data_IF_365051470948
#
_entry.id   IF_365051470948
#
_cell.length_a   1.000
_cell.length_b   1.000
_cell.length_c   1.000
_cell.angle_alpha   90.00
_cell.angle_beta   90.00
_cell.angle_gamma   90.00
#
_symmetry.space_group_name_H-M   'P 1'
#
loop_
_entity.id
_entity.type
_entity.pdbx_description
1 polymer ?
#
# COMPACT_ATOMS: atom_id res chain seq x y z
N UNK A 1 3.53 -9.18 4.48
CA UNK A 1 2.39 -9.12 4.98
C UNK A 1 1.56 -7.85 4.76
N UNK A 2 0.72 -7.41 4.03
CA UNK A 2 0.11 -6.00 3.77
C UNK A 2 -0.97 -5.62 4.48
N UNK A 3 -1.00 -4.44 4.95
CA UNK A 3 -2.06 -4.00 5.83
C UNK A 3 -2.44 -2.90 5.08
N UNK A 4 -3.73 -2.99 4.40
CA UNK A 4 -4.48 -1.72 4.01
C UNK A 4 -5.31 -0.54 5.60
N UNK A 5 -5.21 -0.11 5.36
CA UNK A 5 -5.72 1.14 6.85
C UNK A 5 -6.88 1.97 6.47
N UNK A 6 -8.26 1.31 6.83
CA UNK A 6 -9.62 2.88 5.89
C UNK A 6 -9.64 3.10 7.40
N UNK A 7 -9.77 4.53 6.90
CA UNK A 7 -10.07 5.76 8.24
C UNK A 7 -11.26 6.34 7.79
N UNK A 8 -12.12 6.78 8.85
CA UNK A 8 -13.62 7.17 8.29
C UNK A 8 -14.27 8.98 8.63
N UNK A 9 -14.78 9.70 7.89
CA UNK A 9 -15.08 10.95 8.59
C UNK A 9 -15.75 11.04 10.13
N UNK A 10 -16.19 9.92 9.83
CA UNK A 10 -17.23 10.19 11.36
C UNK A 10 -16.87 9.55 12.79
N UNK A 11 -15.41 8.89 12.77
CA UNK A 11 -14.62 7.95 13.26
C UNK A 11 -13.93 8.88 14.62
N UNK A 12 -13.95 10.01 14.68
CA UNK A 12 -12.92 10.91 15.68
C UNK A 12 -13.50 10.46 17.47
N UNK A 13 -14.32 9.63 17.78
CA UNK A 13 -14.28 9.77 19.17
C UNK A 13 -15.02 8.16 19.61
N UNK A 14 -14.83 6.97 18.40
CA UNK A 14 -15.34 5.83 18.51
C UNK A 14 -13.80 4.89 18.35
N UNK A 15 -13.58 3.74 19.78
CA UNK A 15 -13.29 2.85 19.40
C UNK A 15 -13.62 1.91 18.79
N UNK A 16 -13.03 1.27 17.44
CA UNK A 16 -13.41 -0.04 16.55
C UNK A 16 -12.80 -0.80 16.89
N UNK A 17 -13.51 -2.06 17.42
CA UNK A 17 -12.68 -3.21 17.27
C UNK A 17 -13.24 -3.66 15.96
N UNK A 18 -12.33 -4.27 15.21
CA UNK A 18 -12.48 -4.99 13.97
C UNK A 18 -13.32 -6.18 13.73
N UNK A 19 -14.60 -6.00 13.91
CA UNK A 19 -15.31 -7.29 14.00
C UNK A 19 -15.88 -7.40 12.09
N UNK A 20 -15.57 -7.85 11.73
CA UNK A 20 -15.96 -8.59 10.44
C UNK A 20 -16.05 -8.01 9.78
N UNK A 21 -15.23 -6.93 8.89
CA UNK A 21 -15.93 -6.58 7.36
C UNK A 21 -15.79 -7.94 6.76
N UNK A 22 -16.41 -8.65 6.24
CA UNK A 22 -16.88 -9.49 5.03
C UNK A 22 -16.69 -9.30 3.85
N UNK A 23 -15.81 -9.51 3.46
CA UNK A 23 -15.55 -9.67 1.88
C UNK A 23 -15.85 -11.08 1.35
N UNK A 24 -16.62 -11.71 0.90
CA UNK A 24 -17.04 -12.85 0.34
C UNK A 24 -16.01 -13.41 -0.86
N UNK A 25 -14.54 -13.78 -0.61
CA UNK A 25 -14.41 -15.16 -1.47
C UNK A 25 -13.75 -16.14 -1.16
N UNK A 26 -14.29 -17.27 -1.39
CA UNK A 26 -14.07 -18.23 -1.30
C UNK A 26 -12.86 -18.67 -2.11
N UNK A 27 -12.17 -19.21 -1.75
CA UNK A 27 -10.85 -19.85 -2.23
C UNK A 27 -10.59 -21.08 -2.01
N UNK A 28 -11.28 -22.26 -2.25
CA UNK A 28 -10.93 -23.63 -1.39
C UNK A 28 -9.43 -23.98 -1.75
N UNK A 29 -8.24 -24.41 -0.68
CA UNK A 29 -7.32 -25.16 -0.26
C UNK A 29 -6.37 -25.66 -1.45
N UNK A 30 -5.77 -24.96 -1.54
CA UNK A 30 -3.82 -25.14 -2.49
C UNK A 30 -2.52 -24.99 -1.72
N UNK A 31 -1.82 -25.53 -1.63
CA UNK A 31 -0.47 -24.91 -0.55
C UNK A 31 0.75 -24.05 -2.03
N UNK A 32 -0.13 -23.18 -1.85
CA UNK A 32 0.77 -22.12 -2.59
C UNK A 32 1.12 -20.99 -1.27
N UNK A 33 2.58 -20.67 -2.07
CA UNK A 33 3.03 -19.44 -1.26
C UNK A 33 2.38 -18.44 -0.92
N UNK A 34 1.37 -18.62 -0.03
CA UNK A 34 0.37 -17.17 0.06
C UNK A 34 1.18 -16.41 0.67
N UNK A 35 0.98 -14.57 0.42
CA UNK A 35 1.44 -13.04 1.02
C UNK A 35 -0.19 -12.92 1.27
N UNK A 36 -0.61 -12.93 2.71
CA UNK A 36 -1.94 -12.53 2.91
C UNK A 36 -2.02 -10.81 3.45
N UNK A 37 -3.41 -10.27 2.62
CA UNK A 37 -3.45 -9.22 3.11
C UNK A 37 -4.49 -9.29 3.50
N UNK A 38 -4.63 -8.05 4.71
CA UNK A 38 -5.11 -7.93 5.72
C UNK A 38 -5.64 -5.95 5.75
N UNK A 39 -6.82 -6.22 6.22
CA UNK A 39 -7.41 -4.65 6.14
C UNK A 39 -7.84 -4.57 7.97
N UNK A 40 -7.25 -3.14 7.99
CA UNK A 40 -7.48 -2.75 9.27
C UNK A 40 -7.93 -1.59 9.10
N UNK A 41 -8.41 -1.11 10.74
CA UNK A 41 -8.77 0.40 10.66
C UNK A 41 -7.80 1.64 11.08
N UNK A 42 -7.60 2.50 11.04
CA UNK A 42 -6.37 3.25 10.73
C UNK A 42 -6.29 3.88 12.55
N UNK A 43 -7.94 3.89 13.23
CA UNK A 43 -7.51 4.21 14.50
C UNK A 43 -7.54 3.27 15.45
N UNK A 44 -6.79 2.02 15.32
CA UNK A 44 -6.78 1.21 16.22
C UNK A 44 -5.21 1.35 16.69
N UNK A 45 -4.96 1.19 18.43
CA UNK A 45 -3.91 1.64 19.09
C UNK A 45 -3.09 1.04 18.13
N UNK A 46 -1.08 1.26 18.29
CA UNK A 46 -0.57 0.56 17.30
C UNK A 46 -0.11 -0.94 18.23
N UNK A 47 -0.33 -0.51 19.12
CA UNK A 47 -0.14 -2.02 19.92
C UNK A 47 -0.89 -3.29 19.96
N UNK A 48 -2.06 -3.32 19.76
CA UNK A 48 -3.04 -3.40 19.38
C UNK A 48 -3.19 -4.10 17.49
N UNK A 49 -2.48 -3.12 16.46
CA UNK A 49 -2.84 -3.73 15.39
C UNK A 49 -2.26 -4.93 15.05
N UNK A 50 -1.60 -5.38 15.43
CA UNK A 50 -1.20 -6.62 15.59
C UNK A 50 -1.65 -7.97 16.03
N UNK A 51 -3.09 -8.05 16.63
CA UNK A 51 -3.40 -8.86 16.92
C UNK A 51 -4.64 -9.81 16.01
N UNK A 52 -5.11 -10.71 15.76
CA UNK A 52 -6.63 -11.00 15.24
C UNK A 52 -7.45 -10.66 15.03
N UNK A 53 -8.11 -9.75 16.12
CA UNK A 53 -9.07 -9.44 16.21
C UNK A 53 -8.82 -7.70 15.70
N UNK A 54 -8.03 -7.69 15.85
CA UNK A 54 -7.83 -5.86 14.96
C UNK A 54 -7.57 -5.87 13.45
N UNK A 55 -7.65 -7.15 12.59
CA UNK A 55 -7.30 -7.10 11.53
C UNK A 55 -8.26 -8.15 11.06
N UNK A 56 -8.65 -7.95 9.54
CA UNK A 56 -9.29 -8.82 8.44
C UNK A 56 -8.73 -9.65 7.65
N UNK A 57 -8.70 -10.55 6.95
CA UNK A 57 -8.00 -11.45 6.45
C UNK A 57 -8.80 -10.75 4.93
N UNK A 58 -8.25 -10.18 3.74
CA UNK A 58 -8.96 -9.45 2.97
C UNK A 58 -9.11 -10.64 1.69
N UNK A 59 -7.99 -10.98 1.59
CA UNK A 59 -7.49 -11.95 0.52
C UNK A 59 -6.06 -12.88 0.35
N UNK A 60 -5.59 -13.47 -0.36
CA UNK A 60 -3.90 -14.28 -0.39
C UNK A 60 -3.28 -13.46 -1.83
N UNK A 61 -2.33 -12.87 -2.00
CA UNK A 61 -1.74 -12.64 -2.93
C UNK A 61 -1.08 -13.81 -3.87
N UNK A 62 -1.09 -13.69 -4.63
CA UNK A 62 -0.64 -14.72 -5.60
C UNK A 62 1.18 -14.50 -5.82
N UNK A 63 1.87 -15.88 -5.61
CA UNK A 63 3.25 -15.72 -5.47
C UNK A 63 3.89 -16.25 -6.70
N UNK A 64 4.39 -15.48 -7.51
CA UNK A 64 5.19 -16.75 -8.62
C UNK A 64 6.54 -16.86 -8.11
N UNK A 65 6.01 -17.92 -8.56
CA UNK A 65 7.72 -19.05 -8.25
C UNK A 65 8.34 -18.99 -9.36
N UNK A 66 10.48 -18.47 -9.61
CA UNK A 66 10.85 -18.69 -10.25
C UNK A 66 11.27 -20.36 -10.60
N UNK A 67 11.42 -21.28 -11.75
CA UNK A 67 11.98 -22.25 -11.97
C UNK A 67 13.88 -22.38 -11.16
N UNK A 68 14.43 -21.35 -11.74
CA UNK A 68 15.66 -20.87 -10.93
C UNK A 68 16.33 -19.74 -10.96
N UNK A 69 17.64 -19.57 -9.47
CA UNK A 69 17.64 -18.20 -9.33
C UNK A 69 17.80 -17.27 -10.47
N UNK A 70 18.78 -18.02 -11.52
CA UNK A 70 18.96 -16.75 -12.74
C UNK A 70 17.13 -16.18 -13.28
N UNK A 71 16.24 -17.21 -13.09
CA UNK A 71 15.13 -16.36 -13.71
C UNK A 71 14.35 -15.71 -12.77
N UNK A 72 14.56 -15.77 -11.30
CA UNK A 72 14.18 -15.13 -10.43
C UNK A 72 14.79 -13.73 -10.37
N UNK A 73 16.16 -13.43 -10.95
CA UNK A 73 16.51 -11.94 -11.53
C UNK A 73 16.70 -11.41 -12.75
N UNK A 74 15.78 -12.33 -13.55
CA UNK A 74 15.28 -12.09 -14.97
C UNK A 74 14.94 -10.34 -14.81
N UNK A 75 14.95 -9.60 -15.95
CA UNK A 75 13.93 -8.01 -15.53
C UNK A 75 12.79 -8.88 -16.33
N UNK A 76 12.41 -9.68 -17.31
CA UNK A 76 10.96 -10.12 -17.26
C UNK A 76 10.31 -10.87 -16.27
N UNK A 77 10.60 -11.76 -15.17
CA UNK A 77 10.12 -12.16 -14.13
C UNK A 77 9.69 -11.28 -13.22
N UNK A 78 10.56 -10.47 -12.98
CA UNK A 78 10.84 -9.27 -12.06
C UNK A 78 9.44 -8.07 -12.41
N UNK A 79 9.02 -7.56 -14.04
CA UNK A 79 8.20 -7.15 -14.40
C UNK A 79 7.12 -7.98 -14.05
N UNK A 80 6.88 -9.33 -14.96
CA UNK A 80 5.52 -10.19 -14.30
C UNK A 80 5.66 -9.82 -12.86
N UNK A 81 5.98 -10.21 -12.01
CA UNK A 81 5.84 -10.13 -10.80
C UNK A 81 5.24 -8.87 -10.54
N UNK A 82 5.89 -7.59 -10.75
CA UNK A 82 5.34 -6.22 -10.46
C UNK A 82 3.64 -6.07 -11.56
N UNK A 83 3.35 -6.51 -12.43
CA UNK A 83 2.25 -7.03 -13.10
C UNK A 83 1.13 -7.31 -12.14
N UNK A 84 1.41 -8.17 -12.03
CA UNK A 84 0.85 -9.43 -11.09
C UNK A 84 -0.16 -8.40 -10.01
N UNK A 85 1.17 -8.02 -9.41
CA UNK A 85 0.74 -7.21 -8.18
C UNK A 85 -0.05 -6.58 -8.20
N UNK A 86 0.43 -5.41 -8.99
CA UNK A 86 -0.95 -4.27 -9.80
C UNK A 86 -2.13 -4.24 -10.63
N UNK A 87 -2.35 -5.81 -11.15
CA UNK A 87 -3.38 -6.14 -11.34
C UNK A 87 -3.94 -6.84 -10.55
N UNK A 88 -3.71 -7.62 -9.28
CA UNK A 88 -4.69 -8.04 -8.80
C UNK A 88 -5.09 -7.37 -7.52
N UNK A 89 -4.58 -6.18 -7.44
CA UNK A 89 -4.74 -5.00 -6.30
C UNK A 89 -5.85 -4.01 -7.20
N UNK A 90 -5.23 -3.75 -8.34
CA UNK A 90 -6.86 -3.17 -9.15
C UNK A 90 -7.99 -3.93 -9.29
N UNK A 91 -7.70 -5.46 -9.33
CA UNK A 91 -9.18 -6.14 -8.60
C UNK A 91 -9.63 -6.31 -6.90
N UNK A 92 -9.10 -6.26 -6.79
CA UNK A 92 -9.20 -6.15 -5.24
C UNK A 92 -9.66 -5.02 -4.51
N UNK A 93 -9.15 -3.97 -5.33
CA UNK A 93 -9.86 -2.14 -4.08
C UNK A 93 -11.12 -2.04 -5.21
N UNK A 94 -11.42 -2.44 -6.30
CA UNK A 94 -12.56 -2.25 -7.61
C UNK A 94 -14.10 -2.43 -5.96
N UNK A 95 -14.57 -3.40 -5.38
CA UNK A 95 -14.99 -3.40 -4.35
C UNK A 95 -15.17 -2.68 -3.48
N UNK A 96 -13.56 -2.03 -2.77
CA UNK A 96 -13.49 -1.49 -1.77
C UNK A 96 -14.05 0.05 -2.50
N UNK A 97 -13.48 0.69 -3.43
CA UNK A 97 -13.94 1.91 -3.81
C UNK A 97 -15.41 2.48 -4.32
N UNK A 98 -15.89 1.04 -4.75
CA UNK A 98 -17.33 1.72 -5.14
C UNK A 98 -18.19 1.80 -4.24
N UNK A 99 -17.78 1.56 -3.04
CA UNK A 99 -18.15 2.15 -1.68
C UNK A 99 -17.63 3.82 -1.08
N UNK A 100 -16.85 4.11 -1.77
CA UNK A 100 -16.43 5.20 -1.40
C UNK A 100 -17.62 6.49 -1.82
N UNK A 101 -18.61 6.82 -2.58
CA UNK A 101 -19.52 7.58 -2.61
C UNK A 101 -20.52 6.91 -1.68
N UNK A 102 -21.07 5.88 -1.65
CA UNK A 102 -22.32 4.94 -1.19
C UNK A 102 -22.05 5.09 0.22
N UNK A 103 -20.73 5.03 0.89
CA UNK A 103 -21.16 4.52 2.42
C UNK A 103 -21.20 2.72 2.36
N UNK A 104 -20.73 2.92 3.81
CA UNK A 104 -21.20 1.52 4.69
C UNK A 104 -21.70 1.57 6.18
N UNK A 105 -22.28 0.48 6.65
CA UNK A 105 -22.74 0.72 7.55
C UNK A 105 -21.61 -0.43 8.61
N UNK A 106 -20.67 0.34 9.29
CA UNK A 106 -19.88 -0.69 10.26
C UNK A 106 -20.63 -0.86 11.81
N UNK A 107 -20.79 -2.28 11.34
CA UNK A 107 -21.23 -2.74 13.25
C UNK A 107 -20.14 -2.37 14.36
N UNK A 108 -20.21 -2.36 15.23
CA UNK A 108 -19.57 -1.79 16.68
C UNK A 108 -20.40 -2.76 17.69
N UNK A 109 -19.26 -2.70 18.63
CA UNK A 109 -20.08 -3.14 20.07
C UNK A 109 -20.79 -2.07 20.62
N UNK A 110 -21.16 -1.00 20.25
CA UNK A 110 -21.87 0.35 20.34
C UNK A 110 -22.78 0.81 19.83
N UNK A 111 -23.45 -0.36 17.94
CA UNK A 111 -24.15 -0.20 17.49
C UNK A 111 -23.73 0.21 16.42
N UNK A 112 -24.43 0.34 15.05
CA UNK A 112 -24.33 0.43 13.52
C UNK A 112 -23.48 2.10 13.63
N UNK A 113 -22.66 2.61 12.80
CA UNK A 113 -21.99 3.57 12.27
C UNK A 113 -21.75 3.28 11.23
N UNK A 114 -22.56 4.41 10.33
CA UNK A 114 -22.45 4.87 9.14
C UNK A 114 -21.19 5.78 8.55
N UNK A 115 -20.42 4.91 7.30
CA UNK A 115 -18.89 5.63 7.19
C UNK A 115 -18.87 5.70 5.88
N UNK A 116 -17.74 6.81 5.61
CA UNK A 116 -17.36 6.40 3.89
C UNK A 116 -15.56 5.80 4.28
N UNK A 117 -15.84 4.21 3.72
CA UNK A 117 -14.56 3.73 4.02
C UNK A 117 -13.53 4.60 3.04
N UNK A 118 -12.19 4.86 3.81
CA UNK A 118 -11.06 5.66 3.15
C UNK A 118 -9.87 4.75 3.38
N UNK A 119 -9.11 4.37 2.13
CA UNK A 119 -7.99 3.40 2.26
C UNK A 119 -6.89 4.71 1.88
N UNK A 120 -6.44 4.66 3.32
CA UNK A 120 -5.80 5.79 3.78
C UNK A 120 -4.03 5.13 3.62
N UNK A 121 -3.78 4.09 3.76
CA UNK A 121 -2.23 3.44 3.76
C UNK A 121 -2.15 2.08 3.50
N UNK A 122 -0.89 2.07 2.39
CA UNK A 122 -0.60 0.71 2.26
C UNK A 122 0.85 0.04 3.16
N UNK A 123 0.40 -0.58 4.02
CA UNK A 123 1.86 -1.05 4.75
C UNK A 123 2.71 -2.55 3.59
N UNK A 124 4.10 -3.19 3.83
CA UNK A 124 4.36 -3.68 3.58
C UNK A 124 5.88 -3.58 3.66
N UNK A 125 6.54 -4.76 3.69
CA UNK A 125 7.98 -4.78 3.92
C UNK A 125 8.80 -4.59 2.72
N UNK A 126 9.91 -4.26 2.45
CA UNK A 126 10.97 -3.22 1.91
C UNK A 126 10.71 -3.82 0.35
N UNK A 127 10.13 -5.06 0.00
CA UNK A 127 9.96 -5.55 -1.43
C UNK A 127 8.57 -5.61 -2.04
N UNK A 128 7.98 -5.48 -0.90
CA UNK A 128 6.41 -5.30 -1.27
C UNK A 128 6.33 -3.73 -1.63
N UNK A 129 7.09 -2.91 -0.73
CA UNK A 129 6.76 -1.40 -1.07
C UNK A 129 7.22 -1.22 -2.47
N UNK A 130 8.99 -1.99 -2.42
CA UNK A 130 9.16 -1.06 -4.43
C UNK A 130 8.34 -2.29 -5.34
N UNK A 131 6.99 -3.09 -4.99
CA UNK A 131 6.65 -3.37 -6.01
C UNK A 131 5.49 -2.66 -5.79
N UNK A 132 4.93 -2.03 -4.73
CA UNK A 132 3.99 -1.18 -4.35
C UNK A 132 4.07 0.51 -5.65
N UNK A 133 5.54 0.81 -5.67
CA UNK A 133 5.90 1.84 -5.80
C UNK A 133 6.87 1.81 -7.27
N UNK A 134 6.55 0.47 -7.82
CA UNK A 134 7.88 0.10 -8.70
C UNK A 134 9.10 0.44 -9.16
N UNK A 135 9.76 0.47 -7.75
CA UNK A 135 11.05 1.44 -7.76
C UNK A 135 11.95 0.01 -7.91
N UNK A 136 13.35 0.35 -7.96
CA UNK A 136 14.51 -0.86 -8.18
C UNK A 136 15.02 -1.15 -6.95
N UNK A 137 15.67 -2.07 -7.09
CA UNK A 137 16.58 -2.43 -5.45
C UNK A 137 17.40 -1.59 -5.15
N UNK A 138 17.65 -2.00 -3.58
CA UNK A 138 18.72 -1.27 -2.96
C UNK A 138 20.39 -0.75 -3.63
N UNK A 139 20.51 -1.21 -4.94
CA UNK A 139 21.97 -1.27 -5.71
C UNK A 139 21.33 -0.04 -6.88
N UNK A 140 20.36 0.69 -6.62
CA UNK A 140 19.95 1.74 -7.78
C UNK A 140 19.88 3.05 -6.92
N UNK A 141 20.37 4.10 -8.29
CA UNK A 141 20.43 5.45 -7.73
C UNK A 141 19.73 6.17 -6.88
N UNK A 142 18.54 5.81 -6.90
CA UNK A 142 17.10 5.99 -5.94
C UNK A 142 16.66 5.11 -5.10
N UNK A 143 17.71 3.99 -4.36
CA UNK A 143 16.47 2.74 -3.54
C UNK A 143 15.86 3.10 -2.76
N UNK A 144 15.32 3.83 -2.32
CA UNK A 144 14.29 3.78 -1.45
C UNK A 144 12.80 4.65 -2.05
N UNK A 145 12.01 3.76 -1.63
CA UNK A 145 10.65 3.72 -2.17
C UNK A 145 9.54 5.42 -2.02
N UNK A 146 10.39 5.83 -0.86
CA UNK A 146 9.08 7.17 -0.36
C UNK A 146 9.53 8.62 -0.97
N UNK A 147 10.95 8.15 -1.14
CA UNK A 147 11.74 10.15 -1.55
C UNK A 147 12.91 9.84 -2.53
N UNK A 148 13.32 10.25 -3.07
CA UNK A 148 14.31 10.86 -4.39
C UNK A 148 15.67 10.74 -3.49
N UNK A 149 15.96 10.03 -2.66
CA UNK A 149 17.42 9.78 -1.62
C UNK A 149 18.45 9.02 -3.01
N UNK A 150 19.24 10.21 -3.45
CA UNK A 150 20.74 9.02 -3.51
C UNK A 150 21.13 7.64 -2.86
N UNK A 151 21.72 6.89 -3.25
CA UNK A 151 22.31 5.73 -2.44
C UNK A 151 23.16 6.36 -1.67
N UNK A 152 23.92 7.11 -1.89
CA UNK A 152 25.20 7.67 -1.32
C UNK A 152 24.52 8.79 0.03
N UNK A 153 23.59 9.43 -0.45
CA UNK A 153 23.20 10.15 0.53
C UNK A 153 22.19 9.28 1.85
N UNK A 154 22.09 8.30 1.57
CA UNK A 154 21.26 7.66 2.46
C UNK A 154 21.33 7.39 4.06
N UNK A 155 22.49 7.81 4.00
CA UNK A 155 23.42 7.89 5.96
C UNK A 155 23.41 9.07 6.22
N UNK A 156 23.36 10.18 5.16
CA UNK A 156 23.60 11.40 5.56
C UNK A 156 22.67 12.31 6.54
N UNK A 157 22.79 12.00 7.62
CA UNK A 157 22.15 12.43 8.53
C UNK A 157 21.71 14.26 8.51
N UNK A 158 22.59 14.77 7.34
CA UNK A 158 22.49 16.59 7.45
C UNK A 158 21.71 17.27 6.45
N UNK A 159 20.87 15.98 5.74
CA UNK A 159 19.93 16.24 4.74
C UNK A 159 18.74 16.89 5.48
N UNK A 160 18.73 18.28 5.07
CA UNK A 160 16.65 19.03 5.38
C UNK A 160 16.17 18.28 4.68
N UNK A 161 14.89 18.59 5.31
CA UNK A 161 13.96 17.94 4.97
C UNK A 161 13.43 18.55 3.72
N UNK A 162 13.34 19.86 3.25
CA UNK A 162 13.54 20.65 2.18
C UNK A 162 14.54 19.89 0.59
N UNK A 163 15.26 19.73 1.50
CA UNK A 163 15.94 19.08 -0.28
C UNK A 163 15.87 17.30 -0.60
N UNK A 164 14.84 17.17 0.16
CA UNK A 164 14.29 15.48 -0.03
C UNK A 164 12.65 15.68 -0.78
N UNK A 165 13.42 15.61 -2.11
CA UNK A 165 11.94 15.00 -2.96
C UNK A 165 11.04 13.75 -2.58
N UNK A 166 9.95 13.94 -2.39
CA UNK A 166 9.28 12.42 -2.09
C UNK A 166 8.42 12.16 -3.40
N UNK A 167 8.19 10.61 -3.50
CA UNK A 167 7.91 10.18 -4.76
C UNK A 167 5.79 10.10 -4.70
N UNK A 168 6.06 11.14 -4.82
CA UNK A 168 4.29 11.57 -5.13
C UNK A 168 4.04 10.84 -6.59
N UNK A 169 2.75 10.35 -6.37
CA UNK A 169 1.93 9.54 -8.00
C UNK A 169 1.84 10.66 -8.95
N UNK A 170 2.01 12.36 -8.55
CA UNK A 170 2.13 13.09 -10.23
C UNK A 170 3.65 13.22 -9.78
N UNK A 171 4.56 13.18 -9.11
CA UNK A 171 5.93 13.44 -9.18
C UNK A 171 6.36 11.98 -10.49
N UNK A 172 6.14 10.92 -10.26
CA UNK A 172 6.16 9.55 -10.67
C UNK A 172 5.95 9.77 -12.17
N UNK A 173 4.38 10.16 -11.53
CA UNK A 173 3.98 10.28 -13.61
C UNK A 173 4.82 11.13 -14.46
N UNK A 174 5.35 11.94 -14.05
CA UNK A 174 5.78 12.74 -14.94
C UNK A 174 6.94 12.35 -15.36
N UNK A 175 8.03 11.70 -14.38
CA UNK A 175 9.22 11.18 -14.13
C UNK A 175 8.87 10.19 -15.70
N UNK A 176 8.10 9.07 -15.59
CA UNK A 176 7.62 8.25 -16.27
C UNK A 176 7.66 8.60 -17.76
N UNK A 177 6.21 9.81 -17.67
CA UNK A 177 5.95 10.41 -19.37
C UNK A 177 6.96 11.19 -19.75
N UNK A 178 8.49 11.51 -19.30
CA UNK A 178 9.67 12.27 -19.55
C UNK A 178 10.20 11.11 -20.44
N UNK A 179 10.14 9.96 -20.14
CA UNK A 179 11.05 8.39 -19.92
C UNK A 179 12.29 8.97 -19.50
N UNK A 180 12.37 9.21 -18.23
CA UNK A 180 13.20 9.04 -16.96
C UNK A 180 12.91 8.71 -16.26
N UNK A 181 12.44 7.50 -16.02
CA UNK A 181 11.96 6.02 -15.43
C UNK A 181 13.58 5.50 -14.84
N UNK A 182 14.35 5.33 -15.79
CA UNK A 182 15.26 4.18 -15.36
C UNK A 182 16.36 5.43 -14.68
N UNK A 183 16.46 6.46 -14.68
CA UNK A 183 17.64 7.39 -14.38
C UNK A 183 16.84 7.83 -12.75
N UNK A 184 15.76 7.24 -12.78
CA UNK A 184 14.99 7.85 -11.28
C UNK A 184 14.94 6.53 -10.65
N UNK A 185 15.46 5.31 -11.19
CA UNK A 185 15.00 3.96 -10.03
C UNK A 185 13.91 3.28 -10.06
N UNK A 186 13.10 3.69 -11.37
CA UNK A 186 11.36 3.35 -11.63
C UNK A 186 11.44 2.50 -12.80
N UNK A 187 10.84 1.57 -12.56
CA UNK A 187 10.11 0.47 -13.85
C UNK A 187 8.98 1.64 -14.64
N UNK A 188 9.88 1.47 -16.04
CA UNK A 188 8.65 2.10 -16.56
C UNK A 188 7.54 1.49 -17.15
N UNK A 189 6.10 1.53 -16.09
CA UNK A 189 5.14 0.86 -15.67
C UNK A 189 4.16 1.54 -15.33
N UNK A 190 2.39 1.43 -15.70
CA UNK A 190 1.47 1.80 -15.32
C UNK A 190 1.46 1.56 -13.76
N UNK A 191 1.22 2.59 -12.73
CA UNK A 191 1.06 2.12 -11.17
C UNK A 191 -0.06 2.29 -10.69
N UNK A 192 -0.99 1.45 -10.79
CA UNK A 192 -2.75 1.31 -10.46
C UNK A 192 -3.03 2.78 -9.24
N UNK A 193 -1.79 2.39 -7.92
CA UNK A 193 -2.10 3.27 -6.86
C UNK A 193 -1.69 4.61 -7.08
N UNK A 194 -1.53 5.21 -8.48
CA UNK A 194 -1.58 6.60 -8.95
C UNK A 194 -2.82 6.98 -9.41
N UNK A 195 -3.78 6.35 -9.16
CA UNK A 195 -5.23 6.58 -9.36
C UNK A 195 -6.17 7.15 -8.20
N UNK A 196 -5.05 6.88 -7.18
CA UNK A 196 -5.68 7.15 -5.67
C UNK A 196 -4.65 7.96 -4.90
N UNK A 197 -4.39 9.49 -5.03
CA UNK A 197 -3.15 9.91 -4.87
C UNK A 197 -3.57 10.44 -2.92
N UNK A 198 -4.41 9.87 -2.29
CA UNK A 198 -5.07 9.80 -0.92
C UNK A 198 -4.43 8.47 -0.33
N UNK A 199 -4.09 7.35 -1.00
CA UNK A 199 -3.15 6.85 -0.14
C UNK A 199 -1.60 6.90 -0.02
N UNK A 200 -1.06 6.69 1.14
CA UNK A 200 0.28 6.91 1.57
C UNK A 200 0.70 5.35 1.41
N UNK A 201 1.84 5.41 0.48
CA UNK A 201 2.85 3.99 0.00
C UNK A 201 3.51 4.02 1.11
N UNK A 202 4.07 2.97 1.48
CA UNK A 202 5.27 2.92 2.46
C UNK A 202 4.84 3.96 4.66
N UNK A 203 3.39 4.02 4.56
CA UNK A 203 3.29 4.15 6.09
C UNK A 203 4.37 5.38 6.70
N UNK A 204 4.05 6.70 6.91
CA UNK A 204 3.88 7.27 8.02
C UNK A 204 2.99 8.54 7.73
N UNK A 205 1.76 8.53 8.16
CA UNK A 205 0.77 9.55 9.07
C UNK A 205 1.65 9.38 10.72
N UNK A 206 2.57 10.14 10.78
CA UNK A 206 2.80 11.27 12.22
C UNK A 206 2.74 12.50 11.73
N UNK A 207 1.57 12.89 11.12
CA UNK A 207 1.01 14.62 11.05
C UNK A 207 0.11 14.74 11.98
N UNK A 208 1.12 14.38 13.16
CA UNK A 208 0.47 15.71 14.46
C UNK A 208 -0.15 16.78 13.58
N UNK A 209 -1.35 17.08 13.91
CA UNK A 209 -2.28 18.08 12.51
C UNK A 209 -3.46 17.53 11.69
N UNK A 210 -4.32 17.06 12.73
CA UNK A 210 -6.17 17.53 12.56
C UNK A 210 -5.58 17.99 11.02
N UNK A 211 -6.10 17.71 9.84
CA UNK A 211 -6.65 18.61 8.82
C UNK A 211 -8.34 17.47 9.03
N UNK A 212 -8.87 18.86 9.27
CA UNK A 212 -10.42 19.14 9.53
C UNK A 212 -10.74 19.25 7.61
N UNK A 213 -11.51 18.32 7.55
CA UNK A 213 -11.64 18.28 6.44
C UNK A 213 -13.02 18.88 6.59
N UNK A 214 -12.96 20.32 5.76
CA UNK A 214 -14.51 21.08 5.69
C UNK A 214 -14.71 20.53 4.60
#
# INVERSE_FOLDING_TARGET
>A
MIFLNIVSSNLHHYTIEAKEFIVNNSMENGKLSEHPVYLTLGNIPNWHHNKPDAKVLLCYLLILKAKTISEKKSRRFLLTKKTLFHKAFDVMMHPLLSYKDRGIDLQTNNGDIWCFPYISTLLGDLPENATQTLTYSINSKYPYHKCLISREDLNNLRLSNDEIELRTPTTMKNIVNQRLAYQYSIYDMNNIFWKYPQLDMGGLIAKGGARTIT
#
